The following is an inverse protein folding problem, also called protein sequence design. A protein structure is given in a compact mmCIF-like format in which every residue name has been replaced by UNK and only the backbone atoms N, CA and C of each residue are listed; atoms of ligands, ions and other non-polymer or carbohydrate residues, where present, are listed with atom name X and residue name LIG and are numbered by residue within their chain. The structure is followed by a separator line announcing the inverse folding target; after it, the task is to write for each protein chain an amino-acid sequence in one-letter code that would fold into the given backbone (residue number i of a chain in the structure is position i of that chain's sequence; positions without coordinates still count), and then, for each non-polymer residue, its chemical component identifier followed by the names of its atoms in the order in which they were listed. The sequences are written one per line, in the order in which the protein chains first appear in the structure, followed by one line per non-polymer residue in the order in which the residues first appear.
data_IF_757368589568
#
_entry.id   IF_757368589568
#
_cell.length_a   1.000
_cell.length_b   1.000
_cell.length_c   1.000
_cell.angle_alpha   90.00
_cell.angle_beta   90.00
_cell.angle_gamma   90.00
#
_symmetry.space_group_name_H-M   'P 1'
#
loop_
_entity.id
_entity.type
_entity.pdbx_description
1 polymer ?
#
# COMPACT_ATOMS: atom_id res chain seq x y z
N UNK A 1 26.38 -8.90 9.25
CA UNK A 1 25.32 -9.05 8.75
C UNK A 1 24.81 -8.13 9.46
N UNK A 2 24.42 -6.81 8.49
CA UNK A 2 23.42 -5.69 9.19
C UNK A 2 22.28 -6.46 10.00
N UNK A 3 21.88 -5.42 11.30
CA UNK A 3 20.59 -5.31 11.86
C UNK A 3 20.06 -4.26 11.77
N UNK A 4 18.55 -4.10 11.86
CA UNK A 4 18.22 -2.65 12.34
C UNK A 4 16.80 -3.48 12.67
N UNK A 5 16.30 -2.37 13.85
CA UNK A 5 14.59 -3.22 14.48
C UNK A 5 14.15 -1.93 13.89
N UNK A 6 12.72 -1.78 13.29
CA UNK A 6 11.89 -0.61 13.25
C UNK A 6 10.71 -1.07 14.23
N UNK A 7 10.57 -0.34 15.07
CA UNK A 7 9.52 0.21 15.99
C UNK A 7 7.98 0.35 15.30
N UNK A 8 6.88 -0.50 15.37
CA UNK A 8 6.37 -0.40 14.85
C UNK A 8 4.52 -0.06 15.70
N UNK A 9 3.65 1.05 15.56
CA UNK A 9 2.85 1.23 16.02
C UNK A 9 1.19 0.98 15.19
N UNK A 10 0.11 0.00 15.55
CA UNK A 10 -0.95 -0.15 14.50
C UNK A 10 -1.82 0.82 14.37
N UNK A 11 -1.84 1.90 13.88
CA UNK A 11 -2.78 2.76 14.12
C UNK A 11 -4.24 2.60 13.45
N UNK A 12 -4.75 0.67 12.87
CA UNK A 12 -6.03 0.78 12.31
C UNK A 12 -6.33 -0.48 12.69
N UNK A 13 -7.34 -0.73 12.75
CA UNK A 13 -7.80 -2.67 13.14
C UNK A 13 -6.97 -3.31 12.30
N UNK A 14 -6.24 -4.48 12.82
CA UNK A 14 -5.52 -5.29 11.33
C UNK A 14 -6.09 -6.54 11.42
N UNK A 15 -6.76 -6.93 10.74
CA UNK A 15 -7.61 -8.19 10.35
C UNK A 15 -6.43 -9.40 10.02
N UNK A 16 -5.43 -9.80 10.24
CA UNK A 16 -4.34 -10.55 9.80
C UNK A 16 -4.83 -11.99 10.82
N UNK A 17 -4.30 -13.07 9.64
CA UNK A 17 -4.71 -14.44 10.31
C UNK A 17 -4.13 -15.68 9.28
N UNK A 18 -3.23 -16.74 10.26
CA UNK A 18 -2.68 -17.31 9.80
C UNK A 18 -3.44 -18.45 8.93
N UNK A 19 -3.08 -19.68 9.16
CA UNK A 19 -4.42 -20.93 9.42
C UNK A 19 -5.26 -20.98 9.84
N UNK A 20 -5.38 -20.57 11.36
CA UNK A 20 -6.60 -20.48 11.63
C UNK A 20 -7.30 -18.84 11.38
N UNK A 21 -7.94 -18.64 10.95
CA UNK A 21 -8.82 -17.90 10.20
C UNK A 21 -9.31 -17.14 11.38
N UNK A 22 -9.62 -17.60 12.39
CA UNK A 22 -10.61 -16.66 13.90
C UNK A 22 -9.53 -16.26 14.74
N UNK A 23 -8.17 -16.58 14.38
CA UNK A 23 -7.55 -16.10 15.70
C UNK A 23 -6.42 -14.94 14.84
N UNK A 24 -5.89 -13.96 15.34
CA UNK A 24 -5.24 -13.02 15.02
C UNK A 24 -3.83 -13.23 15.27
N UNK A 25 -3.05 -12.95 13.94
CA UNK A 25 -1.43 -13.86 14.28
C UNK A 25 -0.83 -12.70 12.84
N UNK A 26 0.17 -12.28 13.40
CA UNK A 26 0.85 -11.24 12.67
C UNK A 26 1.86 -12.37 11.89
N UNK A 27 2.40 -12.11 10.67
CA UNK A 27 3.24 -13.07 10.27
C UNK A 27 4.20 -11.97 9.53
N UNK A 28 5.92 -12.65 9.18
CA UNK A 28 6.49 -11.93 9.07
C UNK A 28 6.76 -12.57 7.37
N UNK A 29 5.72 -13.47 6.78
CA UNK A 29 5.41 -13.67 5.39
C UNK A 29 4.43 -12.51 4.74
N UNK A 30 3.53 -12.20 5.70
CA UNK A 30 2.27 -11.12 4.82
C UNK A 30 3.16 -9.95 4.83
N UNK A 31 4.15 -9.32 5.84
CA UNK A 31 4.93 -8.28 5.72
C UNK A 31 5.98 -8.16 4.76
N UNK A 32 6.33 -9.12 4.24
CA UNK A 32 7.16 -9.51 3.20
C UNK A 32 6.81 -9.93 1.70
N UNK A 33 5.12 -9.71 2.19
CA UNK A 33 4.36 -10.05 0.56
C UNK A 33 4.01 -8.66 0.77
N UNK A 34 3.59 -7.97 1.51
CA UNK A 34 3.21 -6.23 1.09
C UNK A 34 4.84 -5.66 1.09
N UNK A 35 5.70 -5.91 1.71
CA UNK A 35 6.58 -4.99 0.57
C UNK A 35 7.15 -5.26 -1.00
N UNK A 36 7.03 -6.51 -1.21
CA UNK A 36 6.99 -6.95 -2.68
C UNK A 36 6.16 -6.11 -3.21
N UNK A 37 4.63 -6.35 -2.99
CA UNK A 37 3.52 -5.66 -3.66
C UNK A 37 3.94 -4.31 -3.80
N UNK A 38 4.35 -3.27 -2.80
CA UNK A 38 4.97 -1.73 -3.32
C UNK A 38 6.02 -2.20 -4.14
N UNK A 39 6.86 -2.72 -3.84
CA UNK A 39 7.67 -2.54 -5.12
C UNK A 39 7.53 -3.00 -6.56
N UNK A 40 6.54 -4.24 -6.71
CA UNK A 40 6.21 -4.03 -7.98
C UNK A 40 5.46 -3.15 -8.42
N UNK A 41 4.01 -2.67 -7.89
CA UNK A 41 3.59 -1.19 -7.98
C UNK A 41 4.13 0.08 -8.46
N UNK A 42 5.09 0.24 -7.77
CA UNK A 42 6.29 1.76 -7.85
C UNK A 42 6.74 1.29 -9.24
N UNK A 43 7.65 -0.04 -9.35
CA UNK A 43 8.51 -0.08 -10.35
C UNK A 43 7.65 -0.42 -12.22
N UNK A 44 8.50 0.74 -12.79
CA UNK A 44 7.75 0.83 -14.03
C UNK A 44 8.53 -0.13 -15.54
N UNK A 45 9.11 -1.19 -14.48
CA UNK A 45 9.56 -2.39 -15.42
C UNK A 45 8.41 -2.91 -16.30
N UNK A 46 8.58 -3.05 -17.57
CA UNK A 46 7.36 -3.43 -18.97
C UNK A 46 7.44 -4.89 -18.49
N UNK A 47 8.43 -5.10 -19.03
CA UNK A 47 9.03 -7.12 -18.64
C UNK A 47 8.68 -7.90 -17.81
N UNK A 48 7.75 -8.58 -17.84
CA UNK A 48 7.55 -9.13 -16.70
C UNK A 48 8.23 -10.30 -15.75
N UNK A 49 9.76 -10.72 -17.05
CA UNK A 49 10.70 -11.54 -17.01
C UNK A 49 11.49 -10.51 -16.21
N UNK A 50 12.23 -9.14 -16.71
CA UNK A 50 12.97 -8.22 -15.82
C UNK A 50 12.41 -8.27 -14.51
N UNK A 51 11.23 -7.76 -14.48
CA UNK A 51 10.59 -7.35 -13.31
C UNK A 51 10.82 -8.46 -12.01
N UNK A 52 10.60 -9.73 -12.65
CA UNK A 52 10.57 -10.81 -11.81
C UNK A 52 11.90 -11.28 -11.38
N UNK A 53 13.42 -10.92 -12.24
CA UNK A 53 14.68 -10.63 -11.90
C UNK A 53 15.11 -9.86 -10.80
N UNK A 54 14.50 -8.98 -11.49
CA UNK A 54 15.09 -7.37 -10.03
C UNK A 54 14.22 -8.01 -9.19
N UNK A 55 13.19 -8.44 -8.53
CA UNK A 55 12.53 -8.70 -7.09
C UNK A 55 13.19 -10.19 -7.04
N UNK A 56 13.43 -11.04 -7.92
CA UNK A 56 14.27 -11.75 -7.22
C UNK A 56 15.88 -11.66 -6.37
N UNK A 57 16.19 -10.36 -6.72
CA UNK A 57 17.41 -10.15 -6.94
C UNK A 57 17.43 -9.61 -5.27
N UNK A 58 16.25 -9.15 -4.89
CA UNK A 58 15.65 -8.35 -3.55
C UNK A 58 15.37 -8.95 -2.40
N UNK A 59 14.60 -9.79 -3.32
CA UNK A 59 13.53 -10.98 -2.19
C UNK A 59 13.54 -12.12 -2.15
N UNK A 60 15.04 -12.58 -2.91
CA UNK A 60 14.71 -14.16 -3.34
C UNK A 60 14.01 -15.03 -4.31
N UNK A 61 13.58 -15.99 -4.58
CA UNK A 61 12.53 -16.95 -4.64
C UNK A 61 12.31 -18.22 -4.10
N UNK A 62 11.28 -19.44 -4.71
CA UNK A 62 11.87 -20.39 -4.12
C UNK A 62 12.26 -21.51 -4.53
N UNK A 63 13.26 -21.28 -6.00
CA UNK A 63 13.97 -21.98 -6.59
C UNK A 63 15.37 -22.34 -6.16
N UNK A 64 16.01 -21.14 -6.46
CA UNK A 64 17.57 -21.07 -6.43
C UNK A 64 18.00 -19.82 -5.94
N UNK A 65 17.30 -18.66 -5.38
CA UNK A 65 17.94 -17.32 -4.69
C UNK A 65 17.20 -17.31 -3.41
N UNK A 66 18.32 -17.18 -2.41
CA UNK A 66 18.20 -17.15 -1.43
C UNK A 66 17.98 -15.62 -0.92
N UNK A 67 16.91 -15.35 0.02
CA UNK A 67 16.62 -13.54 0.31
C UNK A 67 18.13 -13.07 0.50
N UNK A 68 18.55 -12.25 -0.21
CA UNK A 68 19.25 -11.13 0.62
C UNK A 68 18.90 -10.51 2.35
N UNK A 69 17.68 -10.62 2.44
CA UNK A 69 17.02 -10.12 4.09
C UNK A 69 16.54 -11.24 4.59
N UNK A 70 16.39 -11.04 5.78
CA UNK A 70 15.50 -11.56 6.60
C UNK A 70 14.69 -10.49 7.62
N UNK A 71 13.61 -10.94 7.64
CA UNK A 71 12.25 -10.34 8.16
C UNK A 71 11.64 -11.07 9.39
N UNK A 72 11.53 -10.19 10.62
CA UNK A 72 11.16 -11.10 11.86
C UNK A 72 10.40 -10.15 12.40
N UNK A 73 9.47 -10.28 12.66
CA UNK A 73 8.22 -9.36 13.53
C UNK A 73 7.95 -10.28 15.17
N UNK A 74 8.46 -9.43 15.96
CA UNK A 74 8.06 -9.11 17.45
C UNK A 74 7.33 -8.33 18.25
N UNK A 75 6.34 -9.50 18.77
CA UNK A 75 4.85 -8.83 19.56
C UNK A 75 5.65 -8.25 20.49
N UNK A 76 5.32 -7.03 20.63
CA UNK A 76 5.64 -5.94 21.97
C UNK A 76 3.99 -5.41 22.58
N UNK A 77 3.25 -6.58 22.61
CA UNK A 77 1.73 -5.83 23.40
C UNK A 77 0.70 -5.56 22.66
N UNK A 78 0.96 -6.72 21.53
CA UNK A 78 -0.59 -6.63 20.46
C UNK A 78 -1.42 -6.72 21.10
N UNK A 79 -2.21 -5.66 21.39
CA UNK A 79 -3.26 -5.99 21.86
C UNK A 79 -4.55 -6.55 21.14
N UNK A 80 -5.31 -7.43 21.21
CA UNK A 80 -6.43 -8.02 20.52
C UNK A 80 -7.58 -8.05 21.08
N UNK A 81 -8.47 -7.87 20.45
CA UNK A 81 -10.22 -7.58 20.23
C UNK A 81 -10.70 -7.98 19.32
N UNK A 82 -12.17 -8.18 19.74
CA UNK A 82 -13.02 -8.47 18.59
C UNK A 82 -14.05 -7.40 17.95
N UNK A 83 -13.71 -6.90 16.69
CA UNK A 83 -14.42 -6.22 16.17
C UNK A 83 -14.99 -6.67 14.95
N UNK A 84 -15.73 -5.78 14.48
CA UNK A 84 -16.73 -6.25 12.99
C UNK A 84 -15.75 -5.30 11.43
N UNK A 85 -15.92 -6.32 11.02
CA UNK A 85 -14.66 -6.36 9.86
C UNK A 85 -15.40 -5.80 8.72
N UNK A 86 -16.91 -4.82 8.81
CA UNK A 86 -17.44 -3.94 8.26
C UNK A 86 -18.34 -2.94 8.53
N UNK A 87 -18.31 -1.73 8.57
CA UNK A 87 -18.65 -0.61 9.38
C UNK A 87 -20.03 0.31 9.33
N UNK A 88 -20.67 -0.13 7.91
CA UNK A 88 -21.97 0.20 7.05
C UNK A 88 -23.11 -0.48 7.75
N UNK A 89 -22.87 -1.90 8.04
CA UNK A 89 -23.84 -2.41 8.67
C UNK A 89 -23.48 -3.76 9.77
N UNK A 90 -24.34 -4.20 10.50
CA UNK A 90 -24.46 -4.97 11.41
C UNK A 90 -22.99 -6.37 11.13
N UNK A 91 -22.29 -6.72 11.49
CA UNK A 91 -21.51 -7.56 11.15
C UNK A 91 -20.77 -8.64 12.21
N UNK A 92 -20.69 -9.56 12.19
CA UNK A 92 -19.52 -10.46 13.38
C UNK A 92 -18.68 -9.83 13.50
N UNK A 93 -18.16 -9.86 14.32
CA UNK A 93 -17.07 -9.48 15.08
C UNK A 93 -16.20 -10.51 15.04
N UNK A 94 -14.52 -10.12 14.35
CA UNK A 94 -13.75 -10.79 14.49
C UNK A 94 -12.40 -10.67 15.49
N UNK A 95 -11.79 -11.66 15.61
CA UNK A 95 -10.42 -11.28 16.42
C UNK A 95 -9.32 -10.27 15.61
N UNK A 96 -8.92 -9.53 15.64
CA UNK A 96 -8.14 -8.51 15.78
C UNK A 96 -7.12 -8.17 15.85
N UNK A 97 -5.96 -7.50 15.48
CA UNK A 97 -5.52 -6.66 16.61
C UNK A 97 -5.71 -5.08 15.92
N UNK A 98 -5.74 -4.02 17.81
CA UNK A 98 -5.87 -3.20 18.02
C UNK A 98 -5.02 -2.25 17.20
N UNK A 99 -5.54 -0.96 17.32
CA UNK A 99 -4.68 0.44 16.97
C UNK A 99 -4.17 0.62 18.64
N UNK A 100 -2.83 1.26 18.63
CA UNK A 100 -1.99 1.55 19.66
C UNK A 100 -1.29 -0.02 20.32
N UNK A 101 -1.61 -0.71 19.39
CA UNK A 101 -0.78 -2.63 19.40
C UNK A 101 0.57 -2.23 18.87
N UNK A 102 1.56 -2.43 19.63
CA UNK A 102 3.04 -2.60 19.07
C UNK A 102 3.77 -3.83 18.98
N UNK A 103 4.73 -3.55 18.14
CA UNK A 103 5.64 -4.81 17.40
C UNK A 103 6.65 -3.78 16.82
N UNK A 104 7.45 -5.25 16.52
CA UNK A 104 9.09 -4.88 15.87
C UNK A 104 9.05 -5.67 14.69
N UNK A 105 9.72 -4.54 13.86
CA UNK A 105 10.29 -5.57 12.08
C UNK A 105 11.87 -5.05 12.86
N UNK A 106 11.98 -7.08 12.58
CA UNK A 106 13.82 -6.94 12.82
C UNK A 106 14.36 -7.03 10.98
N UNK A 107 14.39 -6.10 10.66
CA UNK A 107 15.17 -6.22 9.17
C UNK A 107 17.10 -6.70 9.81
N UNK A 108 17.13 -7.52 8.91
CA UNK A 108 18.81 -8.17 8.70
C UNK A 108 18.97 -8.54 7.27
N UNK A 109 20.43 -8.07 6.81
CA UNK A 109 20.98 -7.78 5.63
C UNK A 109 21.87 -8.71 5.53
N UNK A 110 22.09 -9.64 5.01
CA UNK A 110 23.24 -10.25 4.14
C UNK A 110 24.41 -9.24 3.50
N UNK A 111 25.31 -9.09 4.00
CA UNK A 111 26.46 -8.48 3.46
C UNK A 111 26.86 -7.73 1.84
N UNK A 112 26.60 -8.88 1.12
CA UNK A 112 27.66 -9.72 -0.31
C UNK A 112 26.25 -9.39 -1.01
N UNK A 113 24.87 -9.44 -0.28
CA UNK A 113 23.79 -9.40 -1.55
C UNK A 113 23.12 -8.40 -1.58
N UNK A 114 22.00 -8.38 -2.71
CA UNK A 114 21.38 -7.12 -2.91
C UNK A 114 21.70 -5.93 -2.58
N UNK A 115 21.13 -4.89 -2.17
CA UNK A 115 20.33 -3.22 -2.41
C UNK A 115 21.54 -3.25 -0.51
N UNK A 116 21.58 -2.14 -0.37
CA UNK A 116 21.96 -1.71 0.99
C UNK A 116 20.87 -1.64 2.24
N UNK A 117 21.12 -1.42 3.21
CA UNK A 117 20.44 -1.53 4.45
C UNK A 117 19.27 -0.52 4.30
N UNK A 118 19.79 0.79 4.31
CA UNK A 118 18.99 1.78 3.90
C UNK A 118 17.78 1.87 2.33
N UNK A 119 18.34 1.37 1.75
CA UNK A 119 16.95 0.62 0.60
C UNK A 119 15.98 -0.25 1.20
N UNK A 120 16.01 -0.90 2.00
CA UNK A 120 15.33 -1.98 2.53
C UNK A 120 14.34 -1.02 3.05
N UNK A 121 15.23 -0.33 4.34
CA UNK A 121 14.53 0.71 5.03
C UNK A 121 13.34 1.19 4.92
N UNK A 122 13.87 2.21 3.77
CA UNK A 122 13.18 2.88 3.02
C UNK A 122 11.80 2.68 2.48
N UNK A 123 12.18 1.14 1.69
CA UNK A 123 11.58 0.50 1.06
C UNK A 123 10.15 -0.55 1.95
N UNK A 124 10.43 -0.74 3.34
CA UNK A 124 9.57 -0.75 4.27
C UNK A 124 9.02 0.08 4.91
N UNK A 125 9.24 1.50 5.01
CA UNK A 125 8.77 2.73 5.04
C UNK A 125 7.30 2.95 4.20
N UNK A 126 8.23 2.84 3.10
CA UNK A 126 6.96 3.22 1.58
C UNK A 126 6.03 2.19 1.63
N UNK A 127 6.05 0.82 2.42
CA UNK A 127 5.03 0.07 2.13
C UNK A 127 4.17 0.44 3.34
N UNK A 128 4.71 0.64 4.92
CA UNK A 128 3.62 0.88 5.61
C UNK A 128 2.55 2.20 5.41
N UNK A 129 3.64 3.09 4.59
CA UNK A 129 2.66 4.39 4.64
C UNK A 129 1.36 3.79 3.10
N UNK A 130 2.24 3.21 2.33
CA UNK A 130 1.24 2.91 0.78
C UNK A 130 -0.05 1.64 1.48
N UNK A 131 0.24 0.94 2.32
CA UNK A 131 -0.18 -0.39 2.51
C UNK A 131 -0.67 -0.46 3.92
N UNK A 132 -1.06 -1.32 4.01
CA UNK A 132 -1.93 -2.51 4.88
C UNK A 132 -1.44 -4.08 5.17
N UNK A 133 -1.88 -4.58 6.45
CA UNK A 133 -1.56 -6.00 6.40
C UNK A 133 -2.74 -6.64 6.75
N UNK A 134 -3.30 -7.91 6.70
CA UNK A 134 -4.71 -8.28 6.39
C UNK A 134 -5.86 -8.01 5.79
N UNK A 135 -6.97 -8.51 6.33
CA UNK A 135 -8.15 -8.51 5.61
C UNK A 135 -8.52 -7.07 4.89
N UNK A 136 -9.10 -6.36 4.14
CA UNK A 136 -9.49 -5.31 3.89
C UNK A 136 -8.30 -4.30 4.02
N UNK A 137 -7.15 -4.49 3.53
CA UNK A 137 -5.69 -3.35 4.03
C UNK A 137 -6.22 -2.63 2.94
N UNK A 138 -6.34 -2.80 1.23
CA UNK A 138 -7.04 -2.41 0.40
C UNK A 138 -7.56 -0.98 0.45
N UNK A 139 -8.38 -0.84 2.01
CA UNK A 139 -9.58 -0.18 2.46
C UNK A 139 -9.67 0.50 3.89
N UNK A 140 -8.07 0.75 3.65
CA UNK A 140 -7.58 1.72 5.65
C UNK A 140 -7.55 0.81 6.35
N UNK A 141 -7.74 -0.64 6.55
CA UNK A 141 -7.45 -1.46 7.35
C UNK A 141 -5.79 -2.34 7.98
N UNK A 142 -5.65 -2.38 9.16
CA UNK A 142 -4.43 -2.87 9.50
C UNK A 142 -3.10 -1.98 8.93
N UNK A 143 -3.87 -0.71 8.79
CA UNK A 143 -2.60 0.35 8.58
C UNK A 143 -1.59 0.60 10.11
N UNK A 144 -0.21 0.49 9.21
CA UNK A 144 0.43 0.60 11.02
C UNK A 144 2.02 1.48 10.32
N UNK A 145 2.40 2.21 10.94
CA UNK A 145 3.32 3.42 11.20
C UNK A 145 4.84 2.83 12.23
N UNK A 146 5.81 3.51 11.79
CA UNK A 146 6.89 3.75 12.53
C UNK A 146 6.42 4.29 13.75
N UNK A 147 6.41 3.73 15.22
CA UNK A 147 6.99 4.45 16.11
C UNK A 147 8.25 5.38 16.05
N UNK A 148 7.99 6.57 16.74
CA UNK A 148 9.16 7.38 17.24
C UNK A 148 9.96 6.39 17.87
N UNK A 149 11.06 6.46 17.34
CA UNK A 149 12.53 5.22 18.27
C UNK A 149 13.70 6.42 17.99
N UNK A 150 14.02 6.83 17.40
CA UNK A 150 15.24 7.71 17.46
C UNK A 150 16.24 7.69 16.11
N UNK A 151 16.33 5.90 16.14
CA UNK A 151 16.94 4.90 15.25
C UNK A 151 15.91 5.32 13.87
N UNK A 152 16.79 5.91 13.21
CA UNK A 152 16.84 6.08 11.92
C UNK A 152 15.15 5.89 11.29
N UNK A 153 14.44 7.24 11.89
CA UNK A 153 12.77 7.49 10.97
C UNK A 153 12.75 8.67 10.75
N UNK A 154 11.96 8.71 9.75
CA UNK A 154 12.16 9.86 8.40
C UNK A 154 11.42 10.51 8.96
N UNK A 155 11.76 12.11 9.29
CA UNK A 155 10.79 12.89 9.64
C UNK A 155 10.14 13.60 8.26
N UNK A 156 8.86 12.77 8.79
CA UNK A 156 7.64 12.95 7.46
C UNK A 156 6.56 13.84 8.25
N UNK A 157 6.39 14.95 7.75
CA UNK A 157 5.62 16.41 8.20
C UNK A 157 4.43 16.75 6.61
N UNK A 158 3.28 17.12 6.67
CA UNK A 158 2.60 17.03 5.59
C UNK A 158 3.04 17.65 4.62
N UNK A 159 4.33 19.01 4.59
CA UNK A 159 4.96 19.23 3.65
C UNK A 159 5.82 18.29 2.49
N UNK A 160 6.35 17.66 3.48
CA UNK A 160 7.21 16.42 2.64
C UNK A 160 7.26 15.50 2.58
N UNK A 161 6.04 14.88 3.37
CA UNK A 161 5.43 13.54 2.85
C UNK A 161 5.62 12.82 1.40
N UNK A 162 4.44 13.80 0.61
CA UNK A 162 4.55 13.45 -0.73
C UNK A 162 6.18 13.87 -1.71
N UNK A 163 6.49 14.44 -1.17
CA UNK A 163 8.38 14.63 -1.86
C UNK A 163 9.25 13.67 -1.57
N UNK A 164 9.36 13.05 -0.20
CA UNK A 164 9.84 11.74 0.33
C UNK A 164 9.34 10.68 -0.39
N UNK A 165 7.88 10.66 -0.83
CA UNK A 165 7.59 9.32 -1.33
C UNK A 165 7.74 9.17 -2.65
N UNK A 166 7.66 10.17 -3.11
CA UNK A 166 8.08 10.75 -4.91
C UNK A 166 9.86 10.28 -5.04
N UNK A 167 10.17 10.72 -4.55
CA UNK A 167 12.12 10.57 -4.29
C UNK A 167 12.16 9.17 -3.70
N UNK A 168 11.90 8.43 -3.14
CA UNK A 168 11.24 6.76 -2.70
C UNK A 168 11.27 5.98 -4.57
N UNK A 169 10.09 6.40 -4.53
CA UNK A 169 9.58 5.96 -6.27
C UNK A 169 10.53 5.90 -6.88
N UNK A 170 10.75 7.24 -7.68
CA UNK A 170 12.14 7.30 -8.40
C UNK A 170 13.59 6.31 -7.99
N UNK A 171 13.79 6.52 -7.14
CA UNK A 171 15.22 5.36 -6.44
C UNK A 171 14.65 4.27 -6.50
N UNK A 172 13.80 3.70 -6.26
CA UNK A 172 13.06 2.02 -6.90
C UNK A 172 13.23 2.21 -8.74
N UNK A 173 13.02 3.07 -9.13
CA UNK A 173 13.38 2.97 -10.83
C UNK A 173 14.76 3.33 -11.34
N UNK A 174 15.96 3.55 -10.54
CA UNK A 174 17.05 3.34 -10.83
C UNK A 174 17.85 4.72 -11.14
N UNK A 175 16.47 6.03 -10.40
CA UNK A 175 16.96 6.93 -10.86
C UNK A 175 17.49 7.39 -9.31
N UNK A 176 18.80 8.40 -9.34
CA UNK A 176 19.08 9.38 -8.46
C UNK A 176 18.28 10.30 -8.54
N UNK A 177 18.54 11.17 -7.18
CA UNK A 177 18.02 12.12 -6.47
C UNK A 177 17.69 13.39 -7.73
N UNK A 178 19.09 13.62 -8.06
CA UNK A 178 19.25 15.00 -9.29
C UNK A 178 19.20 14.23 -10.56
N UNK A 179 18.86 12.88 -11.07
CA UNK A 179 18.49 12.45 -12.23
C UNK A 179 17.00 13.63 -12.81
N UNK A 180 17.60 14.28 -14.32
CA UNK A 180 16.92 14.59 -14.73
C UNK A 180 15.72 13.96 -15.75
N UNK A 181 16.18 12.31 -15.64
CA UNK A 181 15.21 11.05 -16.51
C UNK A 181 14.43 11.02 -14.84
N UNK A 182 13.44 11.39 -14.75
CA UNK A 182 12.37 11.23 -13.37
C UNK A 182 11.22 10.43 -14.06
N UNK A 183 10.59 9.29 -13.63
CA UNK A 183 9.79 8.54 -13.62
C UNK A 183 8.39 9.00 -12.79
N UNK A 184 8.57 9.49 -11.55
CA UNK A 184 7.30 10.12 -10.78
C UNK A 184 7.70 11.33 -10.65
N UNK A 185 6.56 12.44 -10.61
CA UNK A 185 6.69 14.05 -10.01
C UNK A 185 5.59 14.45 -9.64
N UNK A 186 5.93 15.11 -7.91
CA UNK A 186 4.91 15.43 -7.21
C UNK A 186 4.03 17.16 -7.86
N UNK A 187 3.12 17.24 -8.49
CA UNK A 187 2.62 18.24 -9.13
C UNK A 187 1.29 18.75 -8.53
N UNK A 188 1.08 19.79 -8.39
CA UNK A 188 -0.33 20.02 -7.72
C UNK A 188 -1.03 19.56 -6.54
N UNK A 189 -0.18 19.22 -5.52
CA UNK A 189 -0.70 18.20 -4.46
C UNK A 189 -0.85 16.81 -4.65
N UNK A 190 -0.04 16.35 -5.76
CA UNK A 190 -0.69 14.64 -6.30
C UNK A 190 1.08 14.23 -6.81
N UNK A 191 1.12 13.15 -6.67
CA UNK A 191 2.46 12.07 -7.58
C UNK A 191 1.41 11.66 -8.89
N UNK A 192 1.94 12.29 -10.05
CA UNK A 192 1.95 11.37 -11.00
C UNK A 192 3.43 10.85 -11.35
N UNK A 193 2.49 9.91 -12.53
CA UNK A 193 4.00 9.85 -13.57
C UNK A 193 4.11 10.66 -14.54
N UNK A 194 5.78 11.32 -14.38
CA UNK A 194 6.24 12.36 -15.78
C UNK A 194 5.98 12.18 -16.75
N UNK A 195 5.50 13.36 -17.57
CA UNK A 195 5.47 13.32 -18.48
C UNK A 195 5.68 12.95 -19.48
N UNK A 196 7.07 13.56 -19.60
CA UNK A 196 8.37 13.33 -20.62
C UNK A 196 8.69 11.69 -20.21
N UNK A 197 8.14 10.73 -19.38
CA UNK A 197 8.76 9.12 -19.12
C UNK A 197 8.10 8.22 -19.92
N UNK A 198 6.95 9.15 -21.06
CA UNK A 198 6.62 7.74 -22.47
C UNK A 198 5.94 6.81 -21.82
N UNK A 199 5.12 6.85 -20.82
CA UNK A 199 4.84 5.56 -20.73
C UNK A 199 3.27 4.68 -21.02
N UNK A 200 3.51 3.70 -22.19
CA UNK A 200 2.59 2.78 -22.76
C UNK A 200 2.03 2.26 -22.02
N UNK A 201 0.85 3.08 -20.76
CA UNK A 201 0.03 2.01 -19.92
C UNK A 201 -0.88 0.50 -20.92
N UNK A 202 -0.56 0.72 -22.21
CA UNK A 202 -1.08 -0.97 -22.71
C UNK A 202 -0.45 -2.28 -22.81
N UNK A 203 1.22 -1.89 -21.90
CA UNK A 203 1.88 -2.83 -22.10
C UNK A 203 2.44 -3.54 -21.11
N UNK A 204 1.35 -2.40 -19.65
CA UNK A 204 1.66 -3.21 -18.46
C UNK A 204 0.47 -3.60 -18.30
N UNK A 205 1.03 -5.52 -18.09
CA UNK A 205 0.01 -6.28 -17.30
C UNK A 205 -0.36 -6.75 -16.19
N UNK A 206 0.15 -5.60 -15.29
CA UNK A 206 0.31 -6.00 -13.76
C UNK A 206 -0.77 -4.28 -13.26
N UNK A 207 -0.74 -4.19 -11.96
CA UNK A 207 -0.90 -2.81 -11.28
C UNK A 207 0.20 -2.13 -11.68
N UNK A 208 0.37 -1.05 -11.74
CA UNK A 208 1.62 0.09 -11.63
C UNK A 208 0.87 1.10 -10.72
N UNK A 209 1.64 2.14 -10.52
CA UNK A 209 1.11 3.40 -9.26
C UNK A 209 0.85 4.65 -10.98
N UNK A 210 -0.16 4.56 -10.47
CA UNK A 210 -1.02 5.95 -11.71
C UNK A 210 -0.77 7.29 -11.07
N UNK A 211 -1.26 7.48 -9.82
CA UNK A 211 -1.65 8.34 -8.44
C UNK A 211 -1.36 8.37 -7.53
N UNK A 212 -0.38 9.13 -6.97
CA UNK A 212 -0.46 9.09 -5.29
C UNK A 212 -1.02 10.22 -4.63
N UNK A 213 -2.52 10.58 -4.14
CA UNK A 213 -2.46 11.81 -3.19
C UNK A 213 -2.60 11.64 -1.86
N UNK A 214 -3.04 12.79 -0.94
CA UNK A 214 -3.34 12.91 0.69
C UNK A 214 -4.86 13.42 0.57
N UNK A 215 -5.72 12.69 1.29
CA UNK A 215 -7.02 13.15 1.75
C UNK A 215 -6.76 14.53 2.73
N UNK A 216 -8.19 14.34 3.37
CA UNK A 216 -8.25 15.40 4.68
C UNK A 216 -7.68 14.68 5.89
N UNK A 217 -7.21 15.27 7.22
CA UNK A 217 -6.74 15.11 8.27
C UNK A 217 -8.20 14.03 8.50
N UNK A 218 -7.70 13.35 9.33
CA UNK A 218 -8.84 12.18 9.87
C UNK A 218 -8.60 12.31 11.74
N UNK A 219 -9.72 13.15 12.23
CA UNK A 219 -10.09 13.07 13.57
C UNK A 219 -9.94 11.92 14.18
N UNK A 220 -10.49 10.85 13.75
CA UNK A 220 -10.94 9.48 14.15
C UNK A 220 -11.23 8.28 13.16
N UNK A 221 -9.67 7.31 13.05
CA UNK A 221 -9.54 6.05 12.50
C UNK A 221 -11.00 5.75 12.08
N UNK A 222 -11.75 5.03 13.26
CA UNK A 222 -13.28 4.31 13.20
C UNK A 222 -14.24 5.11 12.13
N UNK A 223 -14.29 6.51 12.41
CA UNK A 223 -15.51 7.08 11.62
C UNK A 223 -15.17 7.23 10.09
N UNK A 224 -13.05 7.61 9.84
CA UNK A 224 -12.82 7.60 8.45
C UNK A 224 -13.55 5.91 7.92
N UNK A 225 -12.91 5.26 8.78
CA UNK A 225 -13.11 3.86 8.28
C UNK A 225 -14.65 3.24 7.71
N UNK A 226 -15.38 3.89 8.41
CA UNK A 226 -17.12 3.92 8.68
C UNK A 226 -17.37 4.51 6.92
N UNK A 227 -16.54 6.02 6.98
CA UNK A 227 -16.78 6.36 5.53
C UNK A 227 -16.45 5.60 4.00
N UNK A 228 -15.65 5.57 4.77
CA UNK A 228 -14.57 4.31 3.22
C UNK A 228 -15.52 2.74 3.00
N UNK A 229 -16.37 2.46 4.04
CA UNK A 229 -17.09 1.03 3.96
C UNK A 229 -18.62 1.48 3.29
N UNK A 230 -19.07 2.84 3.80
CA UNK A 230 -20.25 3.41 3.35
C UNK A 230 -20.05 3.35 1.58
N UNK A 231 -18.80 4.56 1.36
CA UNK A 231 -18.23 5.02 0.10
C UNK A 231 -18.30 3.74 -0.87
N UNK A 232 -17.67 2.62 -0.32
CA UNK A 232 -17.65 1.14 -0.84
C UNK A 232 -19.10 0.42 -1.29
N UNK A 233 -19.58 0.83 -0.40
CA UNK A 233 -21.05 0.02 -0.84
C UNK A 233 -21.98 1.25 -1.67
N UNK A 234 -21.83 2.21 -1.80
CA UNK A 234 -22.65 3.57 -2.54
C UNK A 234 -22.59 3.47 -3.83
N UNK A 235 -20.34 3.04 -4.41
CA UNK A 235 -19.96 3.34 -5.68
C UNK A 235 -20.35 2.02 -6.65
N UNK A 236 -20.88 1.13 -5.40
CA UNK A 236 -21.50 -0.24 -6.63
C UNK A 236 -22.60 -0.08 -6.84
N UNK A 237 -23.76 1.01 -6.43
CA UNK A 237 -25.01 1.52 -6.84
C UNK A 237 -25.14 2.48 -7.81
N UNK A 238 -23.74 3.20 -7.79
CA UNK A 238 -23.77 4.63 -8.50
C UNK A 238 -22.99 4.02 -10.03
N UNK A 239 -22.28 2.77 -9.86
CA UNK A 239 -21.96 2.28 -10.92
C UNK A 239 -22.13 0.96 -10.95
N UNK A 240 -23.43 0.88 -11.60
CA UNK A 240 -23.61 -0.53 -11.74
C UNK A 240 -22.69 -2.02 -12.62
N UNK A 241 -23.18 -3.30 -11.82
CA UNK A 241 -22.33 -4.30 -12.23
C UNK A 241 -21.89 -4.98 -13.72
N UNK A 242 -22.56 -4.01 -14.87
CA UNK A 242 -22.25 -3.82 -16.22
C UNK A 242 -21.05 -3.49 -16.82
N UNK A 243 -20.35 -2.59 -15.41
CA UNK A 243 -19.28 -2.06 -15.22
C UNK A 243 -18.17 -2.72 -14.49
N UNK A 244 -17.09 -2.54 -15.03
CA UNK A 244 -15.52 -2.89 -13.99
C UNK A 244 -15.90 -2.28 -13.01
N UNK A 245 -16.01 -2.75 -11.67
CA UNK A 245 -15.72 -2.12 -10.42
C UNK A 245 -14.32 -1.41 -10.30
N UNK A 246 -13.80 -0.83 -10.67
CA UNK A 246 -12.42 -0.19 -10.45
C UNK A 246 -11.85 -0.07 -9.22
N UNK A 247 -13.19 1.16 -8.66
CA UNK A 247 -12.41 1.53 -7.18
C UNK A 247 -12.88 0.83 -5.74
N UNK A 248 -14.06 -0.22 -6.41
CA UNK A 248 -14.03 -1.68 -5.34
C UNK A 248 -13.51 -2.76 -5.38
N UNK A 249 -13.01 -3.15 -6.77
CA UNK A 249 -12.95 -4.25 -7.06
C UNK A 249 -14.16 -5.55 -7.28
N UNK A 250 -14.17 -6.56 -7.49
CA UNK A 250 -15.27 -7.97 -6.98
C UNK A 250 -14.44 -9.24 -7.87
N UNK A 251 -15.03 -10.13 -7.04
CA UNK A 251 -14.86 -11.92 -7.45
C UNK A 251 -16.15 -11.95 -7.53
N UNK A 252 -16.36 -12.55 -8.92
CA UNK A 252 -17.78 -13.31 -9.23
C UNK A 252 -17.65 -14.45 -10.33
N UNK A 253 -18.49 -13.87 -11.64
CA UNK A 253 -17.89 -14.12 -12.92
C UNK A 253 -16.65 -14.32 -13.37
N UNK A 254 -15.50 -13.05 -12.68
CA UNK A 254 -14.68 -13.20 -12.49
C UNK A 254 -13.88 -12.10 -11.97
N UNK A 255 -12.58 -12.11 -11.78
CA UNK A 255 -11.65 -11.80 -10.27
C UNK A 255 -11.41 -9.98 -11.14
N UNK A 256 -11.20 -8.98 -9.73
CA UNK A 256 -10.78 -7.74 -10.79
C UNK A 256 -10.42 -7.21 -9.00
N UNK A 257 -9.04 -6.93 -9.05
CA UNK A 257 -8.79 -6.40 -8.08
C UNK A 257 -8.77 -4.84 -7.97
N UNK A 258 -9.71 -4.24 -7.07
CA UNK A 258 -9.30 -2.53 -6.60
C UNK A 258 -7.92 -1.98 -7.27
N UNK A 259 -8.09 -0.81 -7.86
CA UNK A 259 -7.28 -0.37 -8.21
C UNK A 259 -6.94 1.15 -7.55
N UNK A 260 -8.05 1.06 -6.71
CA UNK A 260 -7.96 2.17 -5.61
C UNK A 260 -7.22 1.69 -4.42
N UNK A 261 -6.31 2.23 -4.19
CA UNK A 261 -5.73 1.62 -2.35
C UNK A 261 -6.13 2.62 -1.39
N UNK A 262 -6.65 2.88 -0.55
CA UNK A 262 -6.81 3.47 0.36
C UNK A 262 -5.94 3.30 1.99
N UNK A 263 -4.83 3.76 1.81
CA UNK A 263 -3.75 3.58 3.09
C UNK A 263 -4.35 4.77 4.65
N UNK A 264 -3.89 4.41 5.54
CA UNK A 264 -3.56 5.54 6.66
C UNK A 264 -2.27 5.95 6.76
N UNK A 265 -1.64 7.13 7.17
CA UNK A 265 -0.74 7.16 7.87
C UNK A 265 -0.60 8.11 8.90
N UNK A 266 0.75 8.32 9.62
CA UNK A 266 0.92 9.24 10.39
C UNK A 266 1.92 10.08 10.09
N UNK A 267 1.71 11.27 10.35
CA UNK A 267 3.04 12.22 9.83
C UNK A 267 3.84 12.14 11.32
N UNK A 268 5.20 12.99 11.84
CA UNK A 268 5.53 12.96 12.63
C UNK A 268 5.04 14.06 13.65
N UNK A 269 4.35 14.61 13.10
CA UNK A 269 3.96 16.37 14.37
C UNK A 269 2.18 14.96 15.16
N UNK A 270 2.24 13.92 14.13
CA UNK A 270 0.95 13.74 14.91
C UNK A 270 -0.64 12.89 14.15
N UNK A 271 -0.36 14.02 12.59
CA UNK A 271 -1.27 14.17 11.96
C UNK A 271 -1.95 12.54 11.54
N UNK A 272 -2.85 12.55 11.38
CA UNK A 272 -3.38 10.94 10.69
C UNK A 272 -4.07 11.74 9.38
N UNK A 273 -3.70 10.91 8.25
CA UNK A 273 -3.80 10.98 6.78
C UNK A 273 -4.26 10.25 5.58
N UNK A 274 -5.16 9.69 5.06
CA UNK A 274 -5.87 9.32 3.96
C UNK A 274 -4.55 8.99 3.46
N UNK A 275 -4.10 8.22 2.23
CA UNK A 275 -3.37 7.90 1.33
C UNK A 275 -4.09 7.30 0.15
N UNK A 276 -4.98 7.76 -0.96
CA UNK A 276 -5.31 7.26 -2.11
C UNK A 276 -4.14 7.23 -3.08
N UNK A 277 -4.06 5.59 -3.15
CA UNK A 277 -2.92 5.17 -4.04
C UNK A 277 -3.39 4.71 -5.41
N UNK A 278 -3.33 5.27 -6.73
CA UNK A 278 -4.45 4.99 -7.93
C UNK A 278 -3.71 4.12 -8.58
N UNK A 279 -3.71 2.45 -8.68
CA UNK A 279 -2.96 1.53 -9.51
C UNK A 279 -3.38 1.41 -10.76
N UNK A 280 -3.11 1.17 -12.18
CA UNK A 280 -3.55 0.57 -13.27
C UNK A 280 -4.28 -0.83 -13.02
N UNK A 281 -5.58 -0.48 -13.38
CA UNK A 281 -6.74 -1.19 -13.29
C UNK A 281 -6.22 -2.47 -14.52
N UNK A 282 -6.57 -4.23 -13.79
CA UNK A 282 -5.78 -5.34 -15.32
C UNK A 282 -6.92 -5.94 -15.17
N UNK A 283 -7.90 -5.91 -16.21
CA UNK A 283 -8.67 -6.82 -16.46
C UNK A 283 -8.39 -8.02 -17.35
N UNK A 284 -8.71 -9.44 -17.04
CA UNK A 284 -8.34 -10.65 -17.68
C UNK A 284 -9.66 -10.34 -18.48
N UNK A 285 -9.46 -10.60 -19.80
CA UNK A 285 -10.63 -11.37 -20.83
C UNK A 285 -11.01 -9.91 -21.34
N UNK A 286 -10.52 -8.68 -21.69
CA UNK A 286 -11.11 -7.50 -22.67
C UNK A 286 -9.82 -7.38 -23.24
N UNK A 287 -10.47 -6.76 -24.85
CA UNK A 287 -9.26 -6.48 -25.91
C UNK A 287 -8.50 -5.19 -24.96
N UNK A 288 -7.29 -5.44 -25.31
CA UNK A 288 -6.28 -4.49 -24.65
C UNK A 288 -6.46 -2.83 -25.30
N UNK A 289 -7.35 -2.77 -26.03
CA UNK A 289 -7.78 -1.56 -26.59
C UNK A 289 -8.75 -0.94 -26.06
N UNK A 290 -9.36 -1.35 -24.81
CA UNK A 290 -10.80 -0.59 -24.76
C UNK A 290 -10.15 0.61 -23.60
N UNK A 291 -10.44 1.68 -23.88
CA UNK A 291 -9.97 2.41 -22.73
C UNK A 291 -10.61 2.41 -21.65
N UNK A 292 -10.55 1.97 -20.26
CA UNK A 292 -10.73 1.88 -19.38
C UNK A 292 -10.50 2.52 -18.06
N UNK A 293 -11.89 3.54 -17.58
CA UNK A 293 -11.55 4.53 -16.44
C UNK A 293 -10.85 5.50 -16.74
N UNK A 294 -11.05 5.81 -17.76
CA UNK A 294 -10.36 6.89 -18.65
C UNK A 294 -9.42 8.35 -17.67
N UNK A 295 -10.57 9.05 -16.74
CA UNK A 295 -9.72 10.01 -15.95
C UNK A 295 -10.08 9.25 -14.42
N UNK A 296 -9.92 8.13 -14.28
CA UNK A 296 -10.32 7.68 -12.76
C UNK A 296 -11.46 8.19 -11.88
N UNK A 297 -12.75 8.47 -13.23
CA UNK A 297 -14.11 9.05 -12.49
C UNK A 297 -14.78 7.96 -11.36
N UNK A 298 -14.76 6.74 -11.43
CA UNK A 298 -14.96 6.12 -10.41
C UNK A 298 -14.44 5.92 -9.09
N UNK A 299 -13.02 6.12 -9.53
CA UNK A 299 -11.90 6.16 -8.02
C UNK A 299 -12.04 7.45 -7.18
N UNK A 300 -12.18 8.38 -8.41
CA UNK A 300 -12.32 9.84 -7.53
C UNK A 300 -14.10 9.80 -7.12
N UNK A 301 -14.94 9.83 -7.63
CA UNK A 301 -16.20 9.63 -7.04
C UNK A 301 -16.14 8.70 -5.66
N UNK A 302 -15.41 7.56 -5.37
CA UNK A 302 -15.41 6.94 -4.53
C UNK A 302 -14.66 7.76 -3.55
N UNK A 303 -13.49 8.03 -3.86
CA UNK A 303 -12.70 9.39 -2.60
C UNK A 303 -13.86 10.53 -2.50
N UNK A 304 -14.41 11.42 -3.44
CA UNK A 304 -15.41 12.61 -2.82
C UNK A 304 -16.30 11.82 -1.92
N UNK A 305 -17.12 10.50 -1.85
CA UNK A 305 -17.95 10.09 -0.73
C UNK A 305 -17.12 10.08 0.56
N UNK A 306 -15.66 9.48 0.60
CA UNK A 306 -15.25 9.49 1.83
C UNK A 306 -14.51 11.00 2.29
N UNK A 307 -14.50 11.10 1.55
CA UNK A 307 -14.06 12.93 1.90
C UNK A 307 -14.93 13.70 2.28
N UNK A 308 -16.42 13.43 1.76
CA UNK A 308 -17.96 14.19 2.17
C UNK A 308 -17.87 15.51 1.39
N UNK A 309 -17.33 15.42 0.16
CA UNK A 309 -17.52 16.39 -1.17
C UNK A 309 -18.20 16.01 -2.21
N UNK A 310 -19.34 16.47 -2.00
CA UNK A 310 -20.96 16.59 -2.76
C UNK A 310 -21.74 17.93 -2.75
#
# INVERSE_FOLDING_TARGET
MEKHTIHCEIITPMFSSGADRNKAELRAPELKALVRYVYRIASKTIKPKELYEQETRLFGNAEHHASPIRLQVIDKGLAKRNKALLLHKSSKEVECFSEGGAFDIVLRKFLSKGEDLQFYQNLIVLSLILGGLGKRSRRGRGCFVMADSGEYTPYLTLPNLLPWITEQLNLMNGQAANSEHRTYVFEQGKIIVHPKAKVHWNQYTRPVIEEIRLGQPIPKTESFLRKVDIASHKIKSTYPSERNLFATGYAGKGRLASSLLVSVTRTSDGQLLPIYTFVKAVVNNRNNNQTLDIDHEERNTMISFIEGRT
#
